data_IF_027192991238
#
_entry.id   IF_027192991238
#
_cell.length_a   1.000
_cell.length_b   1.000
_cell.length_c   1.000
_cell.angle_alpha   90.00
_cell.angle_beta   90.00
_cell.angle_gamma   90.00
#
_symmetry.space_group_name_H-M   'P 1'
#
loop_
_entity.id
_entity.type
_entity.pdbx_description
1 polymer ?
#
# COMPACT_ATOMS: atom_id res chain seq x y z
N UNK A 1 12.59 -4.54 7.71
CA UNK A 1 11.96 -5.17 7.64
C UNK A 1 10.49 -4.64 6.50
N UNK A 2 9.61 -5.40 5.98
CA UNK A 2 9.11 -4.82 5.16
C UNK A 2 7.34 -5.37 5.85
N UNK A 3 6.44 -3.88 6.35
CA UNK A 3 4.84 -4.40 6.51
C UNK A 3 4.71 -4.22 5.49
N UNK A 4 2.97 -4.74 5.37
CA UNK A 4 1.81 -4.77 4.17
C UNK A 4 0.56 -4.19 5.12
N UNK A 5 0.30 -2.72 4.32
CA UNK A 5 -1.26 -2.44 4.43
C UNK A 5 -1.86 -1.81 3.37
N UNK A 6 -3.00 -2.80 3.12
CA UNK A 6 -3.64 -2.08 1.58
C UNK A 6 -4.88 -1.73 2.21
N UNK A 7 -5.09 -1.03 3.38
CA UNK A 7 -6.68 -0.53 3.61
C UNK A 7 -6.28 0.79 4.67
N UNK A 8 -7.62 1.67 4.29
CA UNK A 8 -7.60 2.57 5.06
C UNK A 8 -8.67 2.86 6.33
N UNK A 9 -9.20 1.54 5.89
CA UNK A 9 -10.58 1.86 7.35
C UNK A 9 -11.18 0.27 6.88
N UNK A 10 -11.61 -0.06 8.17
CA UNK A 10 -12.16 -1.94 8.07
C UNK A 10 -13.04 -2.17 7.54
N UNK A 11 -13.31 -1.30 6.59
CA UNK A 11 -14.32 -1.77 5.21
C UNK A 11 -13.75 -2.53 4.01
N UNK A 12 -12.56 -1.15 4.06
CA UNK A 12 -11.73 -1.99 2.76
C UNK A 12 -10.62 -2.61 3.30
N UNK A 13 -10.15 -2.88 4.59
CA UNK A 13 -9.33 -3.77 4.79
C UNK A 13 -10.72 -5.50 4.63
N UNK A 14 -11.81 -5.52 4.85
CA UNK A 14 -12.54 -6.58 4.58
C UNK A 14 -12.74 -7.05 2.94
N UNK A 15 -12.58 -5.86 2.11
CA UNK A 15 -12.84 -5.72 1.02
C UNK A 15 -11.45 -6.41 0.15
N UNK A 16 -10.53 -5.96 0.25
CA UNK A 16 -9.09 -5.90 -0.14
C UNK A 16 -8.44 -7.23 0.22
N UNK A 17 -8.36 -7.50 1.86
CA UNK A 17 -7.35 -8.32 2.46
C UNK A 17 -8.25 -9.63 2.94
N UNK A 18 -9.69 -9.47 2.50
CA UNK A 18 -10.43 -10.45 3.08
C UNK A 18 -9.79 -11.11 4.58
N UNK A 19 -9.63 -10.74 5.78
CA UNK A 19 -9.35 -11.60 6.44
C UNK A 19 -9.66 -12.47 7.22
N UNK A 20 -9.23 -13.17 8.46
CA UNK A 20 -9.82 -14.46 8.87
C UNK A 20 -10.72 -13.52 9.62
N UNK A 21 -12.34 -14.29 10.42
CA UNK A 21 -13.10 -13.90 11.30
C UNK A 21 -12.04 -13.41 12.46
N UNK A 22 -12.47 -12.27 12.92
CA UNK A 22 -12.25 -11.41 14.26
C UNK A 22 -10.39 -10.30 14.06
N UNK A 23 -9.86 -10.83 12.98
CA UNK A 23 -8.71 -9.98 12.74
C UNK A 23 -9.17 -8.64 12.33
N UNK A 24 -8.88 -7.24 13.09
CA UNK A 24 -9.35 -6.00 12.70
C UNK A 24 -8.26 -5.18 11.76
N UNK A 25 -8.86 -4.13 11.32
CA UNK A 25 -7.28 -3.18 10.36
C UNK A 25 -6.94 -2.55 12.21
N UNK A 26 -7.15 -2.02 12.97
CA UNK A 26 -7.21 -1.73 14.44
C UNK A 26 -5.73 -2.33 15.15
N UNK A 27 -6.02 -3.41 15.05
CA UNK A 27 -5.33 -4.44 15.93
C UNK A 27 -3.85 -4.67 15.26
N UNK A 28 -3.68 -4.47 13.72
CA UNK A 28 -2.47 -4.62 12.77
C UNK A 28 -1.93 -3.19 13.29
N UNK A 29 -2.75 -2.16 13.17
CA UNK A 29 -2.66 -0.72 13.24
C UNK A 29 -1.58 -0.07 14.78
N UNK A 30 -2.15 -0.83 15.35
CA UNK A 30 -1.91 -0.79 16.92
C UNK A 30 -0.17 -1.65 17.26
N UNK A 31 -0.23 -2.95 16.27
CA UNK A 31 0.50 -3.76 16.16
C UNK A 31 2.19 -3.25 15.60
N UNK A 32 1.70 -2.50 14.50
CA UNK A 32 2.62 -1.44 13.77
C UNK A 32 3.21 -0.69 14.60
N UNK A 33 2.49 0.28 15.60
CA UNK A 33 3.12 1.89 16.13
C UNK A 33 3.55 0.84 17.57
N UNK A 34 3.40 -0.16 18.07
CA UNK A 34 3.72 -0.69 19.02
C UNK A 34 5.33 -1.13 18.56
N UNK A 35 5.43 -2.22 17.48
CA UNK A 35 6.55 -2.43 16.75
C UNK A 35 7.35 -1.59 16.23
N UNK A 36 6.72 0.27 15.59
CA UNK A 36 7.99 0.63 15.34
C UNK A 36 8.64 1.49 16.75
N UNK A 37 8.18 1.58 17.82
CA UNK A 37 8.35 2.02 18.79
C UNK A 37 9.53 1.33 19.39
N UNK A 38 9.87 -0.03 19.10
CA UNK A 38 10.69 -0.92 19.30
C UNK A 38 11.93 -1.07 18.65
N UNK A 39 11.52 -1.39 17.01
CA UNK A 39 12.57 -1.83 16.11
C UNK A 39 13.04 -0.46 15.73
N UNK A 40 14.56 -0.17 15.25
CA UNK A 40 15.28 0.58 15.10
C UNK A 40 16.04 0.82 13.80
N UNK A 41 15.85 -0.02 13.50
CA UNK A 41 16.00 -0.51 11.62
C UNK A 41 15.59 -0.44 10.86
N UNK A 42 15.84 -0.49 9.11
CA UNK A 42 14.90 0.57 8.05
C UNK A 42 13.50 -0.91 8.43
N UNK A 43 12.39 0.45 7.95
CA UNK A 43 10.66 -0.46 7.86
C UNK A 43 10.10 0.17 7.07
N UNK A 44 10.29 -0.35 6.45
CA UNK A 44 9.05 -0.25 4.50
C UNK A 44 7.86 -0.83 4.94
N UNK A 45 6.86 -0.09 4.54
CA UNK A 45 5.31 -0.27 4.25
C UNK A 45 4.94 -0.40 3.36
N UNK A 46 4.62 -1.64 2.57
CA UNK A 46 3.91 -1.86 1.24
C UNK A 46 2.50 -1.62 1.34
N UNK A 47 2.10 -0.87 0.18
CA UNK A 47 0.70 -0.60 -0.33
C UNK A 47 0.72 -0.75 -1.17
N UNK A 48 -0.42 -1.67 -1.76
CA UNK A 48 -1.00 -2.39 -3.05
C UNK A 48 -2.63 -1.36 -3.60
N UNK A 49 -2.37 -0.86 -4.35
CA UNK A 49 -3.35 -0.25 -5.07
C UNK A 49 -3.94 -1.27 -5.85
N UNK A 50 -5.42 -1.05 -5.61
CA UNK A 50 -6.12 -2.02 -6.66
C UNK A 50 -7.51 -1.06 -7.13
N UNK A 51 -8.63 -1.54 -7.99
CA UNK A 51 -9.91 -0.39 -8.01
C UNK A 51 -10.69 -0.15 -6.99
N UNK A 52 -10.86 -1.13 -5.79
CA UNK A 52 -11.34 -1.38 -4.43
C UNK A 52 -10.61 -0.02 -3.69
N UNK A 53 -9.79 0.04 -3.35
CA UNK A 53 -9.40 1.11 -2.83
C UNK A 53 -8.41 2.09 -3.27
N UNK A 54 -8.00 2.17 -4.37
CA UNK A 54 -7.89 3.30 -4.95
C UNK A 54 -8.01 4.77 -4.21
N UNK A 55 -8.74 5.77 -4.22
CA UNK A 55 -9.63 6.69 -3.68
C UNK A 55 -9.40 6.94 -2.46
N UNK A 56 -8.71 5.51 -1.41
CA UNK A 56 -8.33 5.72 -0.20
C UNK A 56 -7.08 6.04 -0.06
N UNK A 57 -6.01 6.78 -1.09
CA UNK A 57 -4.86 6.98 -0.88
C UNK A 57 -4.48 8.00 -0.26
N UNK A 58 -5.24 9.06 0.03
CA UNK A 58 -5.23 10.26 1.14
C UNK A 58 -4.92 10.03 2.51
N UNK A 59 -5.75 8.55 2.85
CA UNK A 59 -6.14 8.38 3.94
C UNK A 59 -5.42 7.72 4.54
N UNK A 60 -4.94 6.70 3.44
CA UNK A 60 -3.67 5.46 3.18
C UNK A 60 -2.19 6.25 4.08
N UNK A 61 -2.31 7.47 3.49
CA UNK A 61 -0.57 8.61 3.65
C UNK A 61 -1.14 9.19 4.75
N UNK A 62 -1.96 8.92 5.59
CA UNK A 62 -1.34 9.70 6.43
C UNK A 62 -1.32 8.59 7.77
N UNK A 63 -2.00 7.11 7.64
CA UNK A 63 -1.94 6.48 8.12
C UNK A 63 0.02 5.88 7.95
N UNK A 64 0.44 6.07 6.69
CA UNK A 64 1.88 6.21 6.81
C UNK A 64 2.55 6.81 7.54
N UNK A 65 2.11 8.51 7.25
CA UNK A 65 3.23 9.07 8.43
C UNK A 65 2.73 8.84 10.10
N UNK A 66 1.42 8.60 10.60
CA UNK A 66 1.62 7.77 11.98
C UNK A 66 2.12 6.88 12.24
N UNK A 67 2.84 5.81 11.21
CA UNK A 67 3.42 4.86 11.37
C UNK A 67 5.15 4.84 10.93
N UNK A 68 5.44 6.31 10.32
CA UNK A 68 6.73 6.89 10.34
C UNK A 68 7.56 5.57 10.19
N UNK A 69 7.43 5.10 8.70
CA UNK A 69 8.07 4.21 7.60
C UNK A 69 9.50 5.20 7.57
N UNK A 70 10.75 4.08 7.04
CA UNK A 70 11.44 4.44 6.58
C UNK A 70 11.10 5.04 4.50
N UNK A 71 9.83 4.37 4.36
CA UNK A 71 9.89 3.72 2.84
C UNK A 71 8.75 3.49 2.42
N UNK A 72 7.56 3.93 1.92
CA UNK A 72 6.50 3.31 1.18
C UNK A 72 6.45 3.29 0.23
N UNK A 73 5.94 1.50 -0.18
CA UNK A 73 6.36 1.44 -0.98
C UNK A 73 4.71 1.01 -2.10
N UNK A 74 4.91 1.88 -3.03
CA UNK A 74 3.37 1.86 -4.15
C UNK A 74 3.31 1.17 -5.14
N UNK A 75 2.12 -0.20 -4.98
CA UNK A 75 2.42 -1.22 -5.84
C UNK A 75 0.90 -1.24 -6.42
N UNK A 76 0.48 -2.06 -7.25
CA UNK A 76 -0.07 -2.74 -8.47
C UNK A 76 -0.15 -4.06 -8.66
N UNK A 77 -1.13 -4.75 -9.10
CA UNK A 77 -0.94 -5.88 -9.42
C UNK A 77 -0.51 -6.19 -10.63
N UNK A 78 0.73 -6.68 -11.07
CA UNK A 78 1.50 -7.05 -12.30
C UNK A 78 1.41 -8.16 -12.60
N UNK A 79 0.79 -9.41 -12.08
CA UNK A 79 1.29 -10.74 -11.95
C UNK A 79 -0.20 -10.93 -12.57
N UNK A 80 -0.42 -12.21 -13.55
CA UNK A 80 -1.40 -12.68 -13.97
C UNK A 80 -2.66 -12.99 -12.45
N UNK A 81 -3.40 -12.33 -12.54
CA UNK A 81 -4.12 -12.91 -11.07
C UNK A 81 -5.27 -12.37 -11.77
N UNK A 82 -6.56 -12.22 -10.89
CA UNK A 82 -8.50 -11.86 -11.06
C UNK A 82 -8.50 -10.55 -11.05
N UNK A 83 -7.06 -9.92 -10.25
CA UNK A 83 -7.86 -8.41 -9.63
C UNK A 83 -6.62 -7.47 -11.11
N UNK A 84 -7.03 -6.23 -11.70
CA UNK A 84 -6.14 -5.71 -12.83
C UNK A 84 -5.77 -4.75 -12.32
N UNK A 85 -4.44 -4.48 -12.78
CA UNK A 85 -3.70 -3.27 -12.23
C UNK A 85 -4.12 -2.13 -12.64
N UNK A 86 -3.83 -1.33 -11.57
CA UNK A 86 -4.41 0.25 -11.95
C UNK A 86 -3.26 0.93 -13.15
N UNK A 87 -4.02 1.87 -14.10
CA UNK A 87 -2.97 2.27 -14.68
C UNK A 87 -1.86 3.07 -14.41
N UNK A 88 -1.19 3.51 -15.08
CA UNK A 88 0.02 4.27 -14.87
C UNK A 88 -0.42 5.87 -14.02
N UNK A 89 -1.12 6.59 -15.05
CA UNK A 89 -1.94 7.79 -14.68
C UNK A 89 -2.62 7.89 -13.15
N UNK A 90 -2.97 6.43 -12.67
CA UNK A 90 -3.75 6.53 -11.25
C UNK A 90 -2.65 6.24 -10.12
N UNK A 91 -1.37 5.53 -10.60
CA UNK A 91 -0.77 5.19 -9.79
C UNK A 91 0.24 6.66 -9.56
N UNK A 92 0.46 7.19 -10.61
CA UNK A 92 0.94 8.61 -10.69
C UNK A 92 0.18 9.54 -9.22
N UNK A 93 -1.55 9.41 -9.79
CA UNK A 93 -1.93 10.42 -8.76
C UNK A 93 -2.18 9.80 -7.19
N UNK A 94 -1.68 8.38 -7.05
CA UNK A 94 -1.98 7.72 -5.89
C UNK A 94 -0.76 8.17 -5.11
N UNK A 95 0.85 7.97 -5.69
CA UNK A 95 1.84 8.55 -5.21
C UNK A 95 1.99 10.06 -4.80
N UNK A 96 0.93 10.61 -5.64
CA UNK A 96 1.28 12.49 -5.26
C UNK A 96 0.66 12.87 -3.90
N UNK A 97 -0.17 11.73 -3.22
CA UNK A 97 -0.44 11.79 -1.79
C UNK A 97 0.20 11.73 -0.77
N UNK A 98 1.62 10.77 -1.09
CA UNK A 98 2.34 10.16 -0.12
C UNK A 98 3.75 11.59 -0.14
N UNK A 99 3.33 12.60 -0.47
CA UNK A 99 4.07 13.87 -0.61
C UNK A 99 5.32 14.18 0.70
N UNK A 100 5.32 13.41 1.45
CA UNK A 100 6.10 13.93 3.01
C UNK A 100 6.75 12.90 3.48
N UNK A 101 6.25 11.58 2.69
CA UNK A 101 7.42 10.03 2.78
C UNK A 101 7.68 9.70 1.44
N UNK A 102 9.15 9.18 2.03
CA UNK A 102 10.03 8.63 0.36
C UNK A 102 8.87 7.54 0.21
N UNK A 103 8.78 7.43 -1.42
CA UNK A 103 7.87 6.60 -1.98
C UNK A 103 8.96 5.78 -2.66
N UNK A 104 9.31 4.27 -2.81
CA UNK A 104 9.48 3.57 -3.59
C UNK A 104 8.20 2.76 -4.47
N UNK A 105 8.64 1.98 -5.63
CA UNK A 105 7.81 1.21 -6.37
C UNK A 105 7.79 1.42 -7.70
N UNK A 106 7.25 0.14 -7.85
CA UNK A 106 7.63 0.04 -9.85
C UNK A 106 6.21 0.74 -10.52
N UNK A 107 6.56 1.85 -11.17
CA UNK A 107 6.02 2.23 -12.63
C UNK A 107 6.74 0.99 -13.44
N UNK A 108 6.56 -0.26 -13.37
CA UNK A 108 7.31 -0.84 -14.61
C UNK A 108 6.93 -0.27 -16.10
N UNK A 109 8.13 0.01 -17.05
CA UNK A 109 7.60 0.64 -18.07
C UNK A 109 6.76 0.23 -18.75
N UNK A 110 6.09 0.48 -19.59
CA UNK A 110 5.63 -0.06 -21.28
C UNK A 110 6.91 0.13 -21.55
N UNK A 111 7.30 -1.20 -22.25
CA UNK A 111 8.36 -1.48 -22.91
C UNK A 111 7.20 -2.06 -24.02
N UNK A 112 6.12 -1.41 -24.79
CA UNK A 112 5.59 -2.18 -26.44
C UNK A 112 7.02 -2.39 -26.76
N UNK A 113 7.56 -3.57 -27.16
CA UNK A 113 8.23 -4.22 -28.20
C UNK A 113 8.78 -5.45 -27.26
N UNK A 114 8.42 -6.67 -27.56
CA UNK A 114 7.98 -8.26 -28.93
C UNK A 114 6.87 -8.98 -28.80
N UNK A 115 6.27 -8.33 -30.07
CA UNK A 115 5.87 -9.83 -30.91
C UNK A 115 4.64 -11.13 -30.24
N UNK A 116 4.03 -11.21 -30.68
CA UNK A 116 3.16 -12.06 -31.78
C UNK A 116 2.16 -11.05 -32.53
#
# INVERSE_FOLDING_TARGET
>A
MVAKLDAADEATFQAVNRPVPRLHLEDILAGLREFRKKYRSRLALQMMFVEVNKNCAADMARIAEMLSPDEVQINTPLRPCSVKPLPPEEIAAIKSEFKNLKTAGQTTGYNCNEKA
#
